data_IF_007178126319
#
_entry.id   IF_007178126319
#
_cell.length_a   1.000
_cell.length_b   1.000
_cell.length_c   1.000
_cell.angle_alpha   90.00
_cell.angle_beta   90.00
_cell.angle_gamma   90.00
#
_symmetry.space_group_name_H-M   'P 1'
#
loop_
_entity.id
_entity.type
_entity.pdbx_description
1 polymer ?
#
# COMPACT_ATOMS: atom_id res chain seq x y z
N UNK A 1 -52.24 -11.09 -47.48
CA UNK A 1 -51.03 -12.73 -48.28
C UNK A 1 -49.89 -11.84 -47.64
N UNK A 2 -49.47 -12.16 -46.73
CA UNK A 2 -48.67 -13.63 -46.90
C UNK A 2 -47.51 -13.12 -47.07
N UNK A 3 -46.53 -12.91 -45.75
CA UNK A 3 -44.77 -13.41 -46.17
C UNK A 3 -44.71 -14.39 -44.62
N UNK A 4 -45.44 -15.19 -44.83
CA UNK A 4 -44.88 -16.27 -43.89
C UNK A 4 -43.58 -16.67 -44.41
N UNK A 5 -42.93 -17.48 -43.89
CA UNK A 5 -42.17 -18.47 -44.20
C UNK A 5 -40.38 -17.66 -44.23
N UNK A 6 -40.09 -17.66 -42.67
CA UNK A 6 -38.18 -18.12 -42.97
C UNK A 6 -38.04 -18.01 -41.21
N UNK A 7 -38.86 -19.36 -40.62
CA UNK A 7 -37.73 -19.84 -39.35
C UNK A 7 -36.90 -20.18 -39.54
N UNK A 8 -35.86 -20.27 -38.56
CA UNK A 8 -34.75 -20.53 -38.55
C UNK A 8 -33.40 -20.03 -39.69
N UNK A 9 -32.48 -19.06 -39.34
CA UNK A 9 -31.46 -19.32 -39.59
C UNK A 9 -30.52 -18.33 -39.06
N UNK A 10 -29.84 -18.69 -37.75
CA UNK A 10 -28.41 -18.04 -36.76
C UNK A 10 -29.18 -17.21 -35.80
N UNK A 11 -29.44 -17.89 -34.54
CA UNK A 11 -29.71 -17.56 -33.31
C UNK A 11 -27.95 -17.20 -32.72
N UNK A 12 -27.34 -16.91 -33.76
CA UNK A 12 -25.73 -16.65 -33.19
C UNK A 12 -25.75 -15.09 -33.42
N UNK A 13 -25.31 -14.08 -32.73
CA UNK A 13 -24.42 -13.82 -31.90
C UNK A 13 -24.75 -13.74 -30.81
N UNK A 14 -24.53 -14.08 -29.66
CA UNK A 14 -24.74 -13.88 -28.14
C UNK A 14 -23.46 -12.78 -27.76
N UNK A 15 -23.63 -11.33 -27.42
CA UNK A 15 -23.17 -10.60 -26.76
C UNK A 15 -22.24 -11.11 -25.54
N UNK A 16 -20.72 -10.96 -26.13
CA UNK A 16 -19.70 -11.87 -25.29
C UNK A 16 -19.49 -10.47 -24.30
N UNK A 17 -20.32 -10.21 -22.98
CA UNK A 17 -19.50 -9.11 -21.95
C UNK A 17 -18.62 -10.00 -21.61
N UNK A 18 -17.19 -9.53 -22.02
CA UNK A 18 -15.77 -9.53 -21.68
C UNK A 18 -15.64 -9.04 -19.64
N UNK A 19 -16.15 -9.77 -19.16
CA UNK A 19 -15.58 -9.40 -18.04
C UNK A 19 -13.88 -9.59 -17.64
N UNK A 20 -13.40 -8.16 -18.00
CA UNK A 20 -11.61 -8.10 -17.35
C UNK A 20 -11.80 -8.14 -16.48
N UNK A 21 -11.24 -9.38 -15.81
CA UNK A 21 -10.96 -9.49 -14.46
C UNK A 21 -9.97 -8.66 -14.19
N UNK A 22 -9.43 -7.76 -13.66
CA UNK A 22 -8.36 -7.18 -13.75
C UNK A 22 -7.56 -7.85 -12.47
N UNK A 23 -6.61 -8.83 -12.36
CA UNK A 23 -5.66 -9.54 -11.64
C UNK A 23 -5.01 -8.27 -10.64
N UNK A 24 -5.74 -7.97 -9.21
CA UNK A 24 -5.36 -7.64 -8.48
C UNK A 24 -4.04 -8.53 -7.89
N UNK A 25 -3.16 -8.18 -8.52
CA UNK A 25 -1.57 -8.86 -8.32
C UNK A 25 -1.33 -10.36 -6.58
N UNK A 26 -1.96 -11.48 -7.23
CA UNK A 26 -1.97 -11.89 -6.19
C UNK A 26 -0.61 -12.07 -5.36
N UNK A 27 -0.68 -11.69 -3.88
CA UNK A 27 0.79 -11.96 -3.35
C UNK A 27 1.28 -13.09 -3.57
N UNK A 28 2.21 -13.77 -3.92
CA UNK A 28 3.09 -14.73 -4.33
C UNK A 28 3.14 -15.29 -3.25
N UNK A 29 2.47 -16.70 -2.76
CA UNK A 29 3.03 -16.99 -1.66
C UNK A 29 4.67 -17.51 -0.70
N UNK A 30 5.09 -17.48 -2.51
CA UNK A 30 7.30 -17.05 -1.74
C UNK A 30 7.08 -15.69 -0.83
N UNK A 31 6.79 -14.88 -1.19
CA UNK A 31 6.63 -13.06 -0.46
C UNK A 31 6.18 -13.44 0.92
N UNK A 32 6.91 -13.43 2.42
CA UNK A 32 7.30 -13.35 3.37
C UNK A 32 5.81 -11.99 4.04
N UNK A 33 5.13 -11.90 4.11
CA UNK A 33 4.22 -10.85 4.60
C UNK A 33 4.12 -10.59 6.01
N UNK A 34 4.71 -11.18 7.09
CA UNK A 34 5.67 -10.59 8.58
C UNK A 34 6.73 -10.42 8.65
N UNK A 35 6.48 -9.79 9.83
CA UNK A 35 8.54 -9.23 10.48
C UNK A 35 8.02 -9.11 11.80
N UNK A 36 7.92 -10.12 12.89
CA UNK A 36 8.09 -10.09 14.00
C UNK A 36 6.51 -10.61 14.03
N UNK A 37 5.40 -10.09 15.33
CA UNK A 37 3.99 -9.39 14.92
C UNK A 37 3.65 -8.44 14.26
N UNK A 38 4.41 -7.89 13.12
CA UNK A 38 3.67 -7.27 12.46
C UNK A 38 3.53 -7.63 10.93
N UNK A 39 2.25 -7.67 10.27
CA UNK A 39 2.10 -7.82 9.20
C UNK A 39 2.03 -6.65 7.80
N UNK A 40 2.87 -6.92 6.65
CA UNK A 40 3.52 -5.99 5.65
C UNK A 40 2.53 -6.89 4.56
N UNK A 41 1.69 -5.60 4.22
CA UNK A 41 0.64 -6.00 3.28
C UNK A 41 1.41 -5.35 1.65
N UNK A 42 1.48 -5.59 0.36
CA UNK A 42 1.77 -5.13 -0.81
C UNK A 42 1.28 -3.73 -0.81
N UNK A 43 1.93 -2.47 -1.01
CA UNK A 43 2.90 -2.48 -1.46
C UNK A 43 4.40 -2.85 -1.21
N UNK A 44 3.73 -2.72 0.43
CA UNK A 44 5.45 -3.03 1.22
C UNK A 44 5.90 -4.91 0.85
N UNK A 45 7.03 -5.08 1.69
CA UNK A 45 8.16 -6.06 1.52
C UNK A 45 8.75 -6.51 1.98
N UNK A 46 9.82 -7.51 2.20
CA UNK A 46 11.03 -7.94 3.17
C UNK A 46 11.59 -8.88 2.06
N UNK A 47 11.20 -8.89 1.33
CA UNK A 47 11.95 -10.16 -0.16
C UNK A 47 12.28 -9.63 -1.03
N UNK A 48 13.10 -9.62 -2.24
CA UNK A 48 13.08 -8.86 -3.66
C UNK A 48 12.05 -9.57 -4.27
N UNK A 49 11.51 -8.49 -4.95
CA UNK A 49 9.95 -8.78 -5.63
C UNK A 49 8.57 -8.78 -5.28
N UNK A 50 8.59 -9.00 -3.78
CA UNK A 50 7.45 -8.73 -2.97
C UNK A 50 7.23 -7.37 -2.45
N UNK A 51 7.76 -6.62 -3.22
CA UNK A 51 7.76 -4.59 -3.08
C UNK A 51 7.27 -4.23 -4.45
N UNK A 52 6.35 -2.75 -4.13
CA UNK A 52 6.32 -2.12 -5.48
C UNK A 52 7.60 -1.34 -5.79
N UNK A 53 8.54 -0.96 -4.89
CA UNK A 53 9.25 -0.12 -5.23
C UNK A 53 10.67 0.04 -4.74
N UNK A 54 11.95 0.17 -4.49
CA UNK A 54 13.27 0.08 -3.57
C UNK A 54 12.56 0.83 -2.14
N UNK A 55 11.79 1.91 -2.31
CA UNK A 55 11.44 2.64 -1.28
C UNK A 55 10.16 2.12 -0.14
N UNK A 56 9.34 0.97 -0.74
CA UNK A 56 8.50 0.43 -0.20
C UNK A 56 8.98 -1.24 0.27
N UNK A 57 10.33 -1.00 0.69
CA UNK A 57 11.15 -2.50 1.09
C UNK A 57 11.52 -2.06 2.95
N UNK A 58 11.25 -3.18 3.58
CA UNK A 58 10.94 -3.03 4.72
C UNK A 58 12.48 -4.26 5.24
N UNK A 59 13.00 -3.52 5.96
CA UNK A 59 14.38 -4.76 6.69
C UNK A 59 13.47 -4.56 7.75
N UNK A 60 13.67 -6.56 7.79
CA UNK A 60 13.62 -6.83 8.87
C UNK A 60 14.76 -7.32 9.75
N UNK A 61 15.15 -6.80 11.26
CA UNK A 61 16.33 -7.24 11.47
C UNK A 61 16.25 -7.75 12.96
N UNK A 62 16.41 -8.80 12.83
CA UNK A 62 16.69 -10.16 14.28
C UNK A 62 17.50 -9.93 15.00
N UNK A 63 18.28 -8.68 15.34
CA UNK A 63 19.54 -8.28 16.02
C UNK A 63 19.31 -8.62 17.62
N UNK A 64 18.38 -8.21 17.89
CA UNK A 64 17.51 -8.02 19.42
C UNK A 64 17.09 -8.96 19.70
N UNK A 65 16.51 -10.48 19.08
CA UNK A 65 15.92 -11.35 19.23
C UNK A 65 14.05 -11.67 19.23
N UNK A 66 13.88 -10.27 18.78
CA UNK A 66 12.63 -9.75 18.50
C UNK A 66 12.68 -9.13 16.58
N UNK A 67 12.62 -9.86 16.07
CA UNK A 67 12.50 -9.55 14.22
C UNK A 67 11.14 -8.12 14.42
N UNK A 68 12.38 -6.26 14.24
CA UNK A 68 11.93 -5.54 14.34
C UNK A 68 11.96 -4.81 12.42
N UNK A 69 10.83 -4.48 12.14
CA UNK A 69 11.29 -3.87 10.41
C UNK A 69 11.29 -2.44 10.73
N UNK A 70 12.14 -2.49 9.72
CA UNK A 70 13.26 -0.98 9.51
C UNK A 70 12.36 0.03 8.16
N UNK A 71 11.73 0.78 7.76
CA UNK A 71 11.98 1.39 6.52
C UNK A 71 13.22 2.20 6.14
N UNK A 72 13.36 1.65 4.89
CA UNK A 72 14.96 2.51 4.87
C UNK A 72 14.52 4.07 4.32
N UNK A 73 13.54 4.33 3.58
CA UNK A 73 13.17 5.10 3.10
C UNK A 73 11.81 5.85 3.48
N UNK A 74 11.45 6.91 3.03
CA UNK A 74 9.88 7.62 2.75
C UNK A 74 10.08 8.44 4.47
N UNK A 75 10.81 8.30 5.63
CA UNK A 75 9.89 9.17 6.18
C UNK A 75 11.74 10.16 6.60
N UNK A 76 11.82 11.92 6.45
CA UNK A 76 12.65 12.07 6.68
C UNK A 76 12.75 13.47 7.71
N UNK A 77 13.49 13.42 8.41
CA UNK A 77 13.68 14.18 9.66
C UNK A 77 14.37 15.24 9.92
N UNK A 78 13.33 16.78 10.03
CA UNK A 78 14.26 17.85 10.02
C UNK A 78 14.62 18.53 11.00
N UNK A 79 15.26 18.93 11.59
CA UNK A 79 15.03 19.96 12.94
C UNK A 79 15.95 21.12 12.64
N UNK A 80 15.45 22.71 13.13
CA UNK A 80 15.33 23.40 12.71
C UNK A 80 14.92 24.30 14.21
N UNK A 81 15.81 24.85 15.39
CA UNK A 81 15.76 25.87 16.31
C UNK A 81 14.19 25.23 17.49
N UNK A 82 15.22 23.81 17.41
CA UNK A 82 14.33 22.69 18.62
C UNK A 82 12.97 22.14 18.10
N UNK A 83 12.50 22.60 16.71
CA UNK A 83 11.48 21.93 16.29
C UNK A 83 11.80 21.04 15.44
N UNK A 84 11.35 19.45 15.47
CA UNK A 84 11.36 18.15 14.68
C UNK A 84 10.15 18.17 13.63
N UNK A 85 10.77 18.78 12.51
CA UNK A 85 9.55 17.99 11.10
C UNK A 85 9.31 16.96 11.10
N UNK A 86 8.86 16.09 10.67
CA UNK A 86 8.42 15.19 9.71
C UNK A 86 7.91 15.02 8.85
N UNK A 87 8.90 14.93 7.28
CA UNK A 87 8.47 15.02 6.06
C UNK A 87 8.77 13.79 5.49
N UNK A 88 7.29 13.21 5.03
CA UNK A 88 6.50 11.77 4.62
C UNK A 88 6.32 12.10 3.34
N UNK A 89 7.95 11.45 2.25
CA UNK A 89 8.14 11.82 1.11
C UNK A 89 7.24 10.39 0.08
N UNK A 90 6.39 9.67 0.74
CA UNK A 90 5.85 8.76 -0.11
C UNK A 90 4.86 7.78 0.66
N UNK A 91 4.42 8.64 1.76
CA UNK A 91 3.47 8.28 2.33
C UNK A 91 2.10 9.17 3.01
N UNK A 92 0.51 8.79 2.52
CA UNK A 92 -0.18 10.06 2.47
C UNK A 92 -0.88 10.10 3.98
N UNK A 93 -0.74 11.01 4.88
CA UNK A 93 -1.39 10.97 6.09
C UNK A 93 -2.67 11.32 5.96
N UNK A 94 -3.83 10.32 6.86
CA UNK A 94 -5.02 10.11 7.26
C UNK A 94 -5.35 10.94 8.84
N UNK A 95 -5.76 11.82 8.62
CA UNK A 95 -6.71 11.99 9.69
C UNK A 95 -7.48 11.80 10.83
N UNK A 96 -7.72 10.56 9.94
CA UNK A 96 -8.69 9.69 10.93
C UNK A 96 -8.34 7.72 10.96
N UNK A 97 -7.14 7.85 10.19
CA UNK A 97 -6.63 6.29 9.98
C UNK A 97 -4.97 6.11 10.65
N UNK A 98 -4.58 6.83 10.55
CA UNK A 98 -3.28 6.90 11.46
C UNK A 98 -3.44 7.44 12.84
N UNK A 99 -2.50 6.42 13.37
CA UNK A 99 -2.38 6.29 14.96
C UNK A 99 -1.06 7.13 14.93
N UNK A 100 -0.62 8.04 15.90
CA UNK A 100 0.66 8.66 15.68
C UNK A 100 1.15 8.28 17.49
N UNK A 101 2.02 8.26 17.91
CA UNK A 101 2.62 7.90 19.32
C UNK A 101 3.90 8.34 19.56
N UNK A 102 3.64 9.28 20.62
CA UNK A 102 5.31 10.41 21.00
C UNK A 102 4.82 9.75 22.64
N UNK A 103 6.66 9.61 23.01
CA UNK A 103 6.83 9.28 24.34
C UNK A 103 8.29 10.30 24.43
N UNK A 104 7.91 11.16 25.92
CA UNK A 104 8.80 11.62 26.48
C UNK A 104 7.84 12.78 27.40
N UNK A 105 8.70 13.26 28.13
CA UNK A 105 8.43 13.79 29.11
C UNK A 105 8.00 15.86 28.61
N UNK A 106 6.76 16.51 29.03
CA UNK A 106 6.53 17.71 28.19
C UNK A 106 6.57 17.80 26.92
N UNK A 107 6.33 16.51 25.98
CA UNK A 107 6.59 16.21 24.26
C UNK A 107 4.73 17.16 24.02
N UNK A 108 4.80 17.77 22.51
CA UNK A 108 3.69 18.85 22.37
C UNK A 108 4.16 17.92 21.30
N UNK A 109 3.06 16.68 19.95
CA UNK A 109 2.92 16.91 18.81
C UNK A 109 2.28 17.73 18.08
N UNK A 110 2.63 18.77 16.84
CA UNK A 110 1.17 19.44 16.44
C UNK A 110 1.45 18.91 15.17
N UNK A 111 0.03 18.40 14.08
CA UNK A 111 0.10 18.00 12.95
C UNK A 111 -0.24 19.79 11.90
N UNK A 112 0.87 19.97 11.31
CA UNK A 112 0.15 20.96 10.70
C UNK A 112 -0.11 20.71 8.72
N UNK A 113 -0.98 21.10 8.25
CA UNK A 113 -1.56 20.37 6.96
C UNK A 113 -0.38 21.80 6.25
N UNK A 114 0.47 21.67 5.96
CA UNK A 114 0.80 22.86 4.67
C UNK A 114 0.90 22.08 3.31
N UNK A 115 -0.60 22.84 2.93
CA UNK A 115 -0.99 22.69 1.65
C UNK A 115 -0.18 23.18 0.52
N UNK A 116 0.77 22.94 0.37
CA UNK A 116 1.79 23.51 -1.16
C UNK A 116 1.05 23.32 -2.20
N UNK A 117 0.18 24.61 -2.42
CA UNK A 117 -0.10 24.77 -3.69
C UNK A 117 0.79 25.38 -5.12
#
# INVERSE_FOLDING_TARGET
>A
MAFRGMLLHQKLLFSAFILAATAAAQPDSSCNKTCGNLSIPYPFGTTKGCYHDSSSFITCNDTSGTPTPFLREGIRVNRKNSQFTITLSKFTVSYTRNKLTAFGCDTYAYISEEVIM
#
